data_IF_430525671914
#
_entry.id   IF_430525671914
#
_cell.length_a   1.000
_cell.length_b   1.000
_cell.length_c   1.000
_cell.angle_alpha   90.00
_cell.angle_beta   90.00
_cell.angle_gamma   90.00
#
_symmetry.space_group_name_H-M   'P 1'
#
loop_
_entity.id
_entity.type
_entity.pdbx_description
1 polymer ?
#
# COMPACT_ATOMS: atom_id res chain seq x y z
N UNK A 1 -14.30 -2.26 -20.74
CA UNK A 1 -14.15 -1.08 -21.69
C UNK A 1 -14.40 -1.45 -23.16
N UNK A 2 -14.45 -0.23 -23.62
CA UNK A 2 -14.35 -0.34 -25.41
C UNK A 2 -12.94 0.12 -25.98
N UNK A 3 -12.72 -0.74 -27.01
CA UNK A 3 -11.27 -0.50 -27.81
C UNK A 3 -11.52 0.71 -28.61
N UNK A 4 -10.47 0.77 -29.55
CA UNK A 4 -10.70 2.15 -30.50
C UNK A 4 -11.40 2.11 -31.40
N UNK A 5 -12.09 1.43 -31.72
CA UNK A 5 -12.93 0.69 -33.16
C UNK A 5 -14.22 0.61 -32.22
N UNK A 6 -14.43 1.16 -30.90
CA UNK A 6 -15.81 1.56 -29.90
C UNK A 6 -16.42 -0.18 -29.80
N UNK A 7 -15.68 -1.21 -29.75
CA UNK A 7 -16.26 -2.61 -29.42
C UNK A 7 -16.09 -2.82 -28.04
N UNK A 8 -16.94 -3.78 -27.31
CA UNK A 8 -17.40 -3.67 -26.18
C UNK A 8 -15.52 -4.93 -25.84
N UNK A 9 -14.61 -4.59 -24.75
CA UNK A 9 -13.58 -4.94 -24.42
C UNK A 9 -14.18 -6.37 -23.33
N UNK A 10 -13.83 -7.50 -23.99
CA UNK A 10 -14.66 -8.57 -22.62
C UNK A 10 -13.92 -8.74 -21.72
N UNK A 11 -14.33 -9.24 -20.51
CA UNK A 11 -13.72 -9.01 -19.45
C UNK A 11 -12.31 -9.37 -19.12
N UNK A 12 -12.53 -10.85 -19.62
CA UNK A 12 -11.08 -11.56 -19.49
C UNK A 12 -10.21 -11.06 -20.30
N UNK A 13 -10.32 -10.34 -21.27
CA UNK A 13 -9.48 -9.19 -22.17
C UNK A 13 -8.49 -8.46 -21.59
N UNK A 14 -9.38 -7.96 -20.00
CA UNK A 14 -9.05 -7.08 -18.89
C UNK A 14 -8.10 -8.06 -18.02
N UNK A 15 -7.11 -7.31 -17.69
CA UNK A 15 -6.03 -7.45 -16.02
C UNK A 15 -5.83 -6.17 -15.39
N UNK A 16 -6.16 -6.99 -13.89
CA UNK A 16 -5.51 -6.16 -13.08
C UNK A 16 -4.18 -6.53 -12.06
N UNK A 17 -3.57 -5.21 -11.76
CA UNK A 17 -2.25 -5.55 -11.25
C UNK A 17 -2.22 -4.61 -9.76
N UNK A 18 -1.94 -4.60 -8.99
CA UNK A 18 -1.15 -3.59 -7.65
C UNK A 18 -0.09 -4.13 -7.33
N UNK A 19 0.72 -2.79 -7.49
CA UNK A 19 2.18 -2.71 -6.41
C UNK A 19 1.92 -1.79 -5.60
N UNK A 20 2.76 -2.37 -4.29
CA UNK A 20 3.28 -1.29 -3.38
C UNK A 20 4.04 -0.80 -3.72
N UNK A 21 4.51 0.41 -3.63
CA UNK A 21 5.40 1.03 -3.69
C UNK A 21 5.86 1.19 -2.10
N UNK A 22 7.37 1.84 -2.18
CA UNK A 22 8.00 2.40 -0.53
C UNK A 22 9.61 2.71 -1.49
N UNK A 23 9.22 4.35 -1.29
CA UNK A 23 10.72 4.86 -1.32
C UNK A 23 11.36 4.72 -2.92
N UNK A 24 11.92 3.97 -3.55
CA UNK A 24 12.50 3.90 -4.93
C UNK A 24 12.27 2.60 -5.18
N UNK A 25 11.60 1.60 -5.04
CA UNK A 25 11.57 0.31 -5.20
C UNK A 25 9.98 0.02 -4.71
N UNK A 26 9.48 -1.23 -5.24
CA UNK A 26 8.13 -1.78 -4.80
C UNK A 26 8.26 -3.38 -5.07
N UNK A 27 6.74 -3.67 -3.80
CA UNK A 27 6.21 -5.61 -4.02
C UNK A 27 4.90 -5.40 -4.44
N UNK A 28 5.04 -6.84 -5.66
CA UNK A 28 4.11 -7.09 -5.93
C UNK A 28 2.69 -7.13 -4.88
N UNK A 29 2.20 -6.65 -5.19
CA UNK A 29 0.82 -6.96 -4.33
C UNK A 29 -0.93 -7.90 -4.51
N UNK A 30 -0.96 -7.57 -5.82
CA UNK A 30 -1.89 -8.20 -6.79
C UNK A 30 -0.96 -8.45 -8.25
N UNK A 31 -0.71 -9.97 -8.11
CA UNK A 31 -0.52 -10.66 -9.74
C UNK A 31 -1.49 -9.99 -10.76
N UNK A 32 -0.91 -10.09 -12.13
CA UNK A 32 -2.18 -10.08 -12.70
C UNK A 32 -3.11 -10.83 -13.04
N UNK A 33 -4.34 -10.28 -12.42
CA UNK A 33 -5.82 -10.88 -12.62
C UNK A 33 -6.81 -10.38 -13.54
N UNK A 34 -7.08 -11.40 -14.41
CA UNK A 34 -8.20 -11.11 -15.17
C UNK A 34 -9.54 -10.48 -14.78
N UNK A 35 -10.27 -10.16 -15.67
CA UNK A 35 -11.41 -9.57 -15.18
C UNK A 35 -11.74 -8.12 -15.32
N UNK A 36 -13.28 -7.32 -15.60
CA UNK A 36 -13.31 -6.29 -15.07
C UNK A 36 -13.79 -5.45 -13.22
N UNK A 37 -12.72 -6.11 -12.51
CA UNK A 37 -12.93 -5.51 -11.32
C UNK A 37 -12.12 -6.51 -10.43
N UNK A 38 -12.13 -6.60 -9.05
CA UNK A 38 -11.03 -7.06 -8.49
C UNK A 38 -11.83 -6.08 -6.71
N UNK A 39 -10.89 -6.94 -5.94
CA UNK A 39 -11.70 -6.73 -4.42
C UNK A 39 -9.64 -6.65 -3.92
N UNK A 40 -9.60 -5.17 -3.42
CA UNK A 40 -8.71 -4.91 -2.81
C UNK A 40 -8.44 -5.35 -1.27
N UNK A 41 -9.49 -5.46 -0.90
CA UNK A 41 -9.75 -5.31 1.19
C UNK A 41 -9.02 -6.98 1.76
N UNK A 42 -8.59 -6.87 2.16
CA UNK A 42 -7.37 -5.69 2.76
C UNK A 42 -6.44 -5.35 2.49
N UNK A 43 -5.66 -3.74 1.77
CA UNK A 43 -4.76 -3.54 1.33
C UNK A 43 -3.96 -3.95 1.88
N UNK A 44 -2.53 -3.65 1.17
CA UNK A 44 -1.78 -4.16 2.40
C UNK A 44 -0.94 -3.09 3.50
N UNK A 45 -0.06 -3.62 4.51
CA UNK A 45 0.42 -2.66 5.66
C UNK A 45 1.80 -1.92 4.86
N UNK A 46 1.90 -0.90 5.69
CA UNK A 46 3.30 -0.19 5.04
C UNK A 46 4.26 -1.40 5.87
N UNK A 47 5.51 -1.46 5.62
CA UNK A 47 6.19 -2.61 5.92
C UNK A 47 6.70 -2.38 7.71
N UNK A 48 6.91 -0.61 7.94
CA UNK A 48 7.01 -0.72 9.56
C UNK A 48 6.31 1.56 8.96
N UNK A 49 6.99 2.33 10.63
CA UNK A 49 5.98 3.38 10.56
C UNK A 49 6.96 4.33 9.71
N UNK A 50 7.83 3.82 9.49
CA UNK A 50 8.96 4.73 8.72
C UNK A 50 8.29 5.03 7.08
N UNK A 51 8.08 3.42 6.52
CA UNK A 51 7.55 3.25 5.41
C UNK A 51 6.61 3.97 5.38
N UNK A 52 5.47 3.89 6.21
CA UNK A 52 4.17 4.83 6.43
C UNK A 52 4.19 6.22 5.97
N UNK A 53 5.31 7.19 5.72
CA UNK A 53 5.52 8.29 5.39
C UNK A 53 5.36 8.09 3.66
N UNK A 54 5.87 7.21 3.11
CA UNK A 54 6.41 7.28 1.84
C UNK A 54 5.69 6.10 0.56
N UNK A 55 4.91 5.41 1.76
CA UNK A 55 4.70 4.08 0.78
C UNK A 55 3.01 4.53 0.48
N UNK A 56 2.77 3.81 -0.99
CA UNK A 56 1.30 3.78 -1.54
C UNK A 56 0.87 2.73 -2.76
N UNK A 57 -0.28 2.63 -3.20
CA UNK A 57 -0.26 1.62 -3.89
C UNK A 57 -0.37 2.01 -5.43
N UNK A 58 -0.42 1.44 -6.11
CA UNK A 58 0.00 1.71 -7.51
C UNK A 58 -1.00 0.55 -8.65
N UNK A 59 -1.93 0.82 -8.85
CA UNK A 59 -3.42 0.07 -9.71
C UNK A 59 -3.12 0.24 -11.17
N UNK A 60 -3.09 -0.93 -11.68
CA UNK A 60 -2.62 -1.00 -13.41
C UNK A 60 -3.58 -1.79 -13.72
N UNK A 61 -4.18 -1.35 -15.17
CA UNK A 61 -5.11 -1.93 -15.54
C UNK A 61 -4.47 -2.16 -17.43
N UNK A 62 -4.41 -3.33 -17.60
CA UNK A 62 -4.10 -4.03 -18.88
C UNK A 62 -5.23 -4.32 -19.60
N UNK A 63 -5.70 -3.64 -20.90
CA UNK A 63 -6.81 -4.23 -21.72
C UNK A 63 -6.29 -4.83 -22.79
N UNK A 64 -6.58 -5.65 -23.54
CA UNK A 64 -6.61 -6.21 -24.58
C UNK A 64 -7.31 -6.39 -25.95
N UNK A 65 -6.57 -5.84 -27.18
CA UNK A 65 -7.78 -5.86 -28.22
C UNK A 65 -8.43 -7.19 -28.53
N UNK A 66 -8.84 -7.94 -28.86
CA UNK A 66 -9.42 -9.45 -28.65
C UNK A 66 -8.88 -9.74 -30.14
N UNK A 67 -8.60 -9.07 -31.37
CA UNK A 67 -9.17 -9.19 -33.15
C UNK A 67 -7.43 -8.72 -33.20
N UNK A 68 -6.77 -7.63 -32.96
CA UNK A 68 -5.48 -7.58 -33.36
C UNK A 68 -4.61 -7.98 -31.95
N UNK A 69 -4.88 -8.19 -30.75
CA UNK A 69 -3.65 -8.78 -29.75
C UNK A 69 -3.46 -7.41 -29.33
N UNK A 70 -3.68 -6.34 -29.42
CA UNK A 70 -2.91 -4.73 -29.04
C UNK A 70 -3.20 -4.60 -27.73
N UNK A 71 -2.22 -4.58 -26.93
CA UNK A 71 -2.28 -3.96 -25.51
C UNK A 71 -2.21 -2.52 -24.66
N UNK A 72 -3.07 -1.68 -24.16
CA UNK A 72 -2.89 -0.73 -23.94
C UNK A 72 -2.86 -0.99 -21.97
N UNK A 73 -2.18 0.04 -21.38
CA UNK A 73 -2.21 -0.01 -19.84
C UNK A 73 -2.33 1.27 -19.37
N UNK A 74 -2.97 1.83 -17.94
CA UNK A 74 -3.43 3.02 -17.67
C UNK A 74 -2.58 2.42 -16.36
N UNK A 75 -2.72 3.19 -14.98
CA UNK A 75 -1.96 3.19 -13.98
C UNK A 75 -3.04 4.19 -13.15
N UNK A 76 -2.87 4.12 -11.66
CA UNK A 76 -3.50 5.22 -11.05
C UNK A 76 -2.87 4.51 -9.39
N UNK A 77 -2.10 6.21 -8.95
CA UNK A 77 -1.61 5.83 -7.37
C UNK A 77 -3.20 5.74 -6.36
N UNK A 78 -3.39 4.97 -5.38
CA UNK A 78 -3.96 5.14 -4.37
C UNK A 78 -3.18 5.41 -2.97
N UNK A 79 -3.33 6.60 -2.61
CA UNK A 79 -2.82 6.99 -0.82
C UNK A 79 -3.42 6.44 0.19
N UNK A 80 -2.48 5.50 1.19
CA UNK A 80 -3.29 5.38 2.31
C UNK A 80 -4.09 6.51 3.00
N UNK A 81 -4.95 6.44 3.82
CA UNK A 81 -5.51 7.06 4.70
C UNK A 81 -4.43 7.49 6.30
N UNK A 82 -3.75 8.47 5.95
CA UNK A 82 -2.70 8.69 7.43
C UNK A 82 -2.95 9.16 8.61
N UNK A 83 -2.87 8.77 9.52
CA UNK A 83 -3.07 9.44 10.69
C UNK A 83 -1.74 9.32 11.86
N UNK A 84 -1.55 10.52 12.32
CA UNK A 84 -0.81 10.20 13.30
C UNK A 84 -0.68 10.37 14.97
N UNK A 85 0.22 9.50 15.24
CA UNK A 85 0.72 8.98 16.82
C UNK A 85 1.33 9.26 17.74
N UNK A 86 0.57 9.55 18.52
CA UNK A 86 1.77 10.60 19.82
C UNK A 86 1.98 9.51 21.23
N UNK A 87 3.51 9.11 20.59
CA UNK A 87 3.68 8.54 22.33
C UNK A 87 4.18 9.20 23.77
N UNK A 88 3.71 9.72 24.56
CA UNK A 88 3.99 10.11 25.49
C UNK A 88 5.11 9.21 26.73
N UNK A 89 5.78 10.28 27.90
CA UNK A 89 6.09 9.43 28.68
C UNK A 89 6.44 10.44 29.70
N UNK A 90 6.51 9.92 30.84
CA UNK A 90 6.42 9.87 32.39
C UNK A 90 7.67 9.82 33.05
N UNK A 91 8.90 9.35 32.55
CA UNK A 91 10.01 8.68 32.90
C UNK A 91 11.05 8.86 31.80
N UNK A 92 11.66 10.48 31.93
CA UNK A 92 12.78 11.02 31.10
C UNK A 92 13.77 10.14 30.26
N UNK A 93 13.77 9.83 29.69
CA UNK A 93 14.88 8.97 28.53
C UNK A 93 14.37 7.43 28.13
N UNK A 94 13.33 7.63 28.72
CA UNK A 94 12.82 6.01 28.17
C UNK A 94 13.00 6.05 26.46
N UNK A 95 13.16 5.06 25.89
CA UNK A 95 13.56 4.05 24.86
C UNK A 95 12.54 3.06 25.11
N UNK A 96 11.65 3.44 23.48
CA UNK A 96 10.99 2.03 23.35
C UNK A 96 11.12 1.37 22.40
N UNK A 97 10.86 -0.06 21.86
CA UNK A 97 11.11 -0.54 20.54
C UNK A 97 9.62 -0.39 19.90
N UNK A 98 9.07 0.52 18.40
CA UNK A 98 8.52 0.58 17.85
C UNK A 98 8.69 -0.42 16.89
N UNK A 99 8.02 -1.53 16.45
CA UNK A 99 8.27 -1.81 15.31
C UNK A 99 9.53 -2.57 14.98
N UNK A 100 10.51 -2.77 15.96
CA UNK A 100 11.47 -3.05 15.85
C UNK A 100 12.77 -2.24 16.01
N UNK A 101 12.01 -0.73 16.13
CA UNK A 101 13.41 0.02 15.97
C UNK A 101 13.51 1.33 17.42
N UNK A 102 14.49 1.27 17.53
CA UNK A 102 14.42 2.23 19.13
C UNK A 102 13.77 3.36 18.75
N UNK A 103 13.13 4.05 19.42
CA UNK A 103 12.52 5.12 19.51
C UNK A 103 12.91 5.75 21.17
N UNK A 104 12.99 7.12 21.11
CA UNK A 104 13.33 7.98 21.93
C UNK A 104 12.17 8.31 22.27
N UNK A 105 11.38 8.65 23.63
CA UNK A 105 9.78 9.36 23.66
C UNK A 105 10.18 10.94 24.87
N UNK A 106 9.23 11.70 24.78
CA UNK A 106 8.21 11.76 23.47
C UNK A 106 8.75 12.03 22.19
N UNK A 107 7.80 10.78 21.49
CA UNK A 107 7.76 10.74 19.66
C UNK A 107 6.29 11.30 19.27
N UNK A 108 6.12 11.80 18.00
CA UNK A 108 5.14 11.55 17.11
C UNK A 108 5.46 10.74 16.21
N UNK A 109 4.67 9.64 15.31
CA UNK A 109 4.86 8.88 13.87
C UNK A 109 3.58 9.15 12.94
N UNK A 110 4.23 8.65 11.69
CA UNK A 110 2.80 8.20 11.03
C UNK A 110 2.65 6.94 10.77
N UNK A 111 1.24 7.04 10.87
CA UNK A 111 0.84 5.21 10.72
C UNK A 111 -0.54 5.49 9.56
N UNK A 112 -0.87 4.26 8.99
CA UNK A 112 -2.18 4.20 8.51
C UNK A 112 -3.33 3.75 8.89
N UNK A 113 -4.58 4.11 8.84
CA UNK A 113 -5.74 4.05 9.50
C UNK A 113 -5.86 2.45 9.49
N UNK A 114 -6.07 1.43 10.79
CA UNK A 114 -6.37 0.39 10.60
C UNK A 114 -4.68 -0.18 10.79
N UNK A 115 -3.81 0.12 10.24
CA UNK A 115 -2.43 -0.55 10.72
C UNK A 115 -2.29 -0.70 12.13
N UNK A 116 -2.29 -1.78 12.61
CA UNK A 116 -1.40 -2.38 13.75
C UNK A 116 0.07 -2.02 14.20
N UNK A 117 0.41 -1.36 15.32
CA UNK A 117 1.66 -0.94 15.81
C UNK A 117 2.12 -1.75 17.05
N UNK A 118 2.75 -2.61 16.56
CA UNK A 118 3.77 -3.09 17.84
C UNK A 118 4.34 -2.41 18.50
N UNK A 119 4.37 -2.28 19.64
CA UNK A 119 5.11 -1.58 20.81
C UNK A 119 5.86 -2.43 22.32
N UNK A 120 7.06 -2.55 22.21
CA UNK A 120 7.97 -3.20 23.44
C UNK A 120 8.57 -2.06 24.22
N UNK A 121 8.54 -2.39 25.10
CA UNK A 121 9.28 -1.08 26.36
C UNK A 121 9.97 -2.22 27.72
N UNK A 122 10.98 -1.39 28.08
CA UNK A 122 12.06 -2.16 28.89
C UNK A 122 10.97 -2.66 30.40
N UNK A 123 11.20 -3.70 30.84
CA UNK A 123 10.56 -4.22 31.96
C UNK A 123 10.84 -2.73 32.60
N UNK A 124 10.15 -2.33 33.47
CA UNK A 124 10.08 -1.56 34.60
C UNK A 124 10.01 -2.32 36.28
N UNK A 125 11.10 -2.62 36.63
CA UNK A 125 11.09 -2.89 38.28
C UNK A 125 10.73 -2.05 38.92
#
# INVERSE_FOLDING_TARGET
>A
GTNSAGDVVPDDMISWEALQHHNDHFHPFLDPTPGNGFDLYEAPQPEDFLAATNSYLEVIVTGEDPVTGLTSSVSRIIMPKKVQITFGVNVPGLVIKLQGFEVDLPQTVTSWVGHPLSLEAPRQG
#
